data_IF_493950762096
#
_entry.id   IF_493950762096
#
_cell.length_a   1.000
_cell.length_b   1.000
_cell.length_c   1.000
_cell.angle_alpha   90.00
_cell.angle_beta   90.00
_cell.angle_gamma   90.00
#
_symmetry.space_group_name_H-M   'P 1'
#
loop_
_entity.id
_entity.type
_entity.pdbx_description
1 polymer ?
#
# COMPACT_ATOMS: atom_id res chain seq x y z
N UNK A 1 -32.86 46.25 8.44
CA UNK A 1 -33.71 44.89 8.92
C UNK A 1 -33.20 43.51 8.12
N UNK A 2 -32.82 42.36 8.97
CA UNK A 2 -31.64 41.50 8.14
C UNK A 2 -33.12 40.65 8.04
N UNK A 3 -33.07 39.78 6.49
CA UNK A 3 -34.22 39.05 5.96
C UNK A 3 -33.80 37.60 7.45
N UNK A 4 -34.71 36.79 7.33
CA UNK A 4 -34.77 36.38 8.55
C UNK A 4 -34.38 34.72 7.72
N UNK A 5 -33.43 33.83 8.23
CA UNK A 5 -33.26 32.81 7.70
C UNK A 5 -33.99 32.08 6.99
N UNK A 6 -35.49 31.87 7.93
CA UNK A 6 -37.11 31.31 7.22
C UNK A 6 -37.42 32.23 5.89
N UNK A 7 -37.30 33.81 5.47
CA UNK A 7 -37.68 34.39 4.46
C UNK A 7 -36.73 33.99 3.17
N UNK A 8 -35.58 34.00 3.54
CA UNK A 8 -34.38 33.42 2.74
C UNK A 8 -34.75 32.19 2.18
N UNK A 9 -35.53 31.21 3.00
CA UNK A 9 -35.71 29.77 2.42
C UNK A 9 -36.65 30.12 1.46
N UNK A 10 -37.88 30.45 2.26
CA UNK A 10 -39.39 30.76 1.48
C UNK A 10 -38.74 31.40 0.00
N UNK A 11 -38.22 32.60 -0.14
CA UNK A 11 -37.39 33.25 -1.39
C UNK A 11 -37.29 32.24 -2.43
N UNK A 12 -36.02 31.39 -1.97
CA UNK A 12 -35.75 29.91 -2.11
C UNK A 12 -36.75 29.00 -2.79
N UNK A 13 -37.76 28.75 -2.45
CA UNK A 13 -38.72 28.33 -2.93
C UNK A 13 -38.64 26.81 -2.14
N UNK A 14 -38.59 26.91 -0.78
CA UNK A 14 -38.98 25.60 0.39
C UNK A 14 -39.63 26.19 0.63
N UNK A 15 -40.84 25.04 1.03
CA UNK A 15 -42.13 24.74 1.44
C UNK A 15 -41.91 25.06 3.00
N UNK A 16 -43.32 26.37 3.58
CA UNK A 16 -42.83 26.89 4.47
C UNK A 16 -43.08 26.07 5.80
N UNK A 17 -43.83 24.78 5.93
CA UNK A 17 -43.58 24.10 7.14
C UNK A 17 -42.21 23.34 7.21
N UNK A 18 -41.54 22.81 6.08
CA UNK A 18 -40.06 22.03 6.27
C UNK A 18 -39.50 23.37 6.48
N UNK A 19 -39.23 24.65 5.91
CA UNK A 19 -38.16 25.71 6.29
C UNK A 19 -38.49 26.27 8.05
N UNK A 20 -39.55 25.96 8.69
CA UNK A 20 -39.67 26.19 9.80
C UNK A 20 -39.00 24.98 10.49
N UNK A 21 -39.31 24.21 10.25
CA UNK A 21 -38.50 22.70 10.47
C UNK A 21 -37.06 22.42 10.79
N UNK A 22 -36.46 23.19 9.65
CA UNK A 22 -35.18 23.41 9.30
C UNK A 22 -34.53 24.29 9.87
N UNK A 23 -34.96 25.57 10.31
CA UNK A 23 -34.57 26.37 10.65
C UNK A 23 -34.49 26.09 12.36
N UNK A 24 -35.63 25.72 12.84
CA UNK A 24 -35.62 25.12 14.28
C UNK A 24 -34.81 24.01 14.73
N UNK A 25 -34.11 23.11 13.65
CA UNK A 25 -33.01 21.94 14.08
C UNK A 25 -32.26 22.47 13.84
N UNK A 26 -31.57 23.40 13.27
CA UNK A 26 -30.27 23.20 12.63
C UNK A 26 -29.85 25.25 13.31
N UNK A 27 -30.63 25.36 13.63
CA UNK A 27 -30.25 27.00 14.25
C UNK A 27 -29.53 28.00 13.54
N UNK A 28 -30.01 27.74 12.27
CA UNK A 28 -28.89 29.12 11.08
C UNK A 28 -29.54 28.52 9.88
N UNK A 29 -29.44 29.50 8.51
CA UNK A 29 -29.56 29.49 7.52
C UNK A 29 -28.67 27.97 6.56
N UNK A 30 -27.50 27.74 6.68
CA UNK A 30 -26.53 27.31 6.17
C UNK A 30 -27.04 25.93 6.61
N UNK A 31 -27.39 25.64 7.93
CA UNK A 31 -27.40 24.31 8.25
C UNK A 31 -29.01 23.77 8.27
N UNK A 32 -29.60 24.70 8.25
CA UNK A 32 -31.09 24.31 7.60
C UNK A 32 -30.73 23.89 5.63
N UNK A 33 -30.55 24.26 5.17
CA UNK A 33 -30.54 24.33 3.95
C UNK A 33 -29.12 22.44 3.38
N UNK A 34 -28.78 22.38 4.70
CA UNK A 34 -28.11 21.03 4.66
C UNK A 34 -28.73 19.95 5.19
N UNK A 35 -29.80 20.19 6.08
CA UNK A 35 -31.04 19.18 6.51
C UNK A 35 -31.68 19.94 5.40
N UNK A 36 -32.50 20.35 4.96
CA UNK A 36 -33.34 20.07 4.09
C UNK A 36 -32.96 18.86 2.67
N UNK A 37 -31.41 19.47 2.21
CA UNK A 37 -30.88 18.09 1.83
C UNK A 37 -31.05 17.06 1.62
N UNK A 38 -30.70 16.59 2.86
CA UNK A 38 -30.94 15.17 3.41
C UNK A 38 -32.36 14.85 3.53
N UNK A 39 -32.91 15.83 3.89
CA UNK A 39 -34.56 15.66 4.15
C UNK A 39 -35.54 15.70 2.70
N UNK A 40 -34.78 15.97 1.85
CA UNK A 40 -35.60 15.73 0.71
C UNK A 40 -36.70 15.01 0.15
N UNK A 41 -36.25 13.93 0.35
CA UNK A 41 -36.66 12.49 0.09
C UNK A 41 -38.09 11.94 1.13
N UNK A 42 -38.00 12.39 2.36
CA UNK A 42 -38.73 12.09 3.62
C UNK A 42 -40.47 12.91 3.32
N UNK A 43 -41.13 12.16 3.33
CA UNK A 43 -42.59 13.31 3.46
C UNK A 43 -42.80 14.25 4.69
N UNK A 44 -43.54 15.29 4.20
CA UNK A 44 -43.44 15.91 5.25
C UNK A 44 -44.10 15.85 6.74
N UNK A 45 -45.09 14.69 6.48
CA UNK A 45 -45.85 13.99 8.05
C UNK A 45 -44.55 13.26 8.46
N UNK A 46 -43.52 12.41 8.18
CA UNK A 46 -42.87 11.66 8.70
C UNK A 46 -41.37 12.64 9.60
N UNK A 47 -41.38 14.07 9.06
CA UNK A 47 -40.73 14.84 9.62
C UNK A 47 -41.23 15.65 11.01
N UNK A 48 -42.51 15.85 10.57
CA UNK A 48 -42.90 16.57 11.61
C UNK A 48 -43.28 15.32 13.23
N UNK A 49 -43.89 14.16 12.36
CA UNK A 49 -43.78 13.14 13.72
C UNK A 49 -42.52 12.73 14.40
N UNK A 50 -41.34 12.48 13.44
CA UNK A 50 -39.59 12.61 13.96
C UNK A 50 -39.32 13.98 14.69
N UNK A 51 -40.16 14.81 14.37
CA UNK A 51 -40.17 16.25 15.19
C UNK A 51 -40.23 16.34 16.44
N UNK A 52 -41.66 15.74 16.67
CA UNK A 52 -42.42 15.63 18.02
C UNK A 52 -41.85 14.56 18.76
N UNK A 53 -41.63 13.83 18.16
CA UNK A 53 -40.53 12.35 18.89
C UNK A 53 -39.03 12.73 19.69
N UNK A 54 -38.62 13.90 19.19
CA UNK A 54 -37.09 14.46 19.05
C UNK A 54 -37.90 15.70 20.58
N UNK A 55 -39.29 16.32 20.55
CA UNK A 55 -39.52 17.04 21.16
C UNK A 55 -40.34 16.41 22.80
N UNK A 56 -40.70 15.33 22.78
CA UNK A 56 -41.08 14.37 23.68
C UNK A 56 -39.93 13.85 24.46
N UNK A 57 -38.69 13.16 23.70
CA UNK A 57 -37.54 13.10 24.57
C UNK A 57 -36.76 14.29 25.00
N UNK A 58 -37.13 15.48 24.74
CA UNK A 58 -35.83 16.52 25.09
C UNK A 58 -36.99 17.66 26.16
N UNK A 59 -38.03 16.85 26.83
CA UNK A 59 -39.29 17.60 27.19
C UNK A 59 -39.36 16.46 28.45
N UNK A 60 -39.09 16.50 29.56
CA UNK A 60 -38.94 15.14 30.80
C UNK A 60 -40.23 14.64 30.83
N UNK A 61 -40.85 13.90 31.32
CA UNK A 61 -42.06 13.29 31.31
C UNK A 61 -43.05 13.97 32.40
N UNK A 62 -43.80 14.98 32.05
CA UNK A 62 -44.96 15.42 32.80
C UNK A 62 -46.31 14.23 32.41
N UNK A 63 -45.85 12.92 33.12
CA UNK A 63 -47.29 12.09 33.12
C UNK A 63 -48.31 12.58 34.00
N UNK A 64 -49.20 12.92 33.47
CA UNK A 64 -50.81 12.65 33.66
C UNK A 64 -51.01 11.46 34.73
N UNK A 65 -51.11 11.57 35.88
CA UNK A 65 -51.97 9.97 36.24
C UNK A 65 -52.43 9.18 35.56
N UNK A 66 -52.49 8.08 35.49
CA UNK A 66 -53.42 7.38 34.83
C UNK A 66 -53.18 5.69 35.50
N UNK A 67 -54.35 5.46 35.96
CA UNK A 67 -54.48 4.51 37.12
C UNK A 67 -53.69 2.96 36.91
N UNK A 68 -52.88 2.54 37.38
CA UNK A 68 -52.51 1.27 37.32
C UNK A 68 -51.06 1.31 38.47
N UNK A 69 -50.71 0.19 39.10
CA UNK A 69 -49.46 -0.07 39.56
C UNK A 69 -48.54 0.54 38.84
N UNK A 70 -48.07 1.76 39.74
CA UNK A 70 -46.13 2.03 39.31
C UNK A 70 -45.48 1.04 40.36
N UNK A 71 -44.74 -0.15 39.23
CA UNK A 71 -43.86 -0.87 39.82
C UNK A 71 -42.51 0.19 40.56
N UNK A 72 -42.37 -0.03 41.93
CA UNK A 72 -41.40 0.94 42.69
C UNK A 72 -39.45 0.46 42.11
N UNK A 73 -39.22 -0.49 41.65
CA UNK A 73 -38.02 -0.99 40.85
C UNK A 73 -38.16 -2.24 40.10
N UNK A 74 -37.43 -2.31 38.88
CA UNK A 74 -36.81 -3.60 38.32
C UNK A 74 -35.71 -4.39 38.60
N UNK A 75 -36.29 -5.80 38.60
CA UNK A 75 -35.10 -6.62 38.64
C UNK A 75 -34.61 -7.55 37.84
N UNK A 76 -33.51 -7.08 37.06
CA UNK A 76 -32.94 -8.08 36.36
C UNK A 76 -33.32 -9.80 36.73
N UNK A 77 -33.80 -10.56 35.61
CA UNK A 77 -33.67 -11.75 36.16
C UNK A 77 -32.28 -12.56 35.89
N UNK A 78 -31.73 -12.32 34.54
CA UNK A 78 -30.31 -12.61 34.38
C UNK A 78 -28.85 -12.37 35.39
N UNK A 79 -28.96 -11.58 36.33
CA UNK A 79 -28.23 -11.19 37.15
C UNK A 79 -28.52 -10.90 38.31
N UNK A 80 -29.84 -10.71 38.64
CA UNK A 80 -30.62 -10.05 40.22
C UNK A 80 -30.41 -8.71 40.52
N UNK A 81 -29.84 -8.33 39.89
CA UNK A 81 -29.86 -6.75 40.22
C UNK A 81 -31.19 -5.83 40.15
N UNK A 82 -31.57 -5.20 41.54
CA UNK A 82 -32.71 -4.15 41.36
C UNK A 82 -32.48 -3.17 41.17
N UNK A 83 -33.01 -2.24 40.71
CA UNK A 83 -32.97 -0.84 39.57
C UNK A 83 -33.70 -0.39 40.38
N UNK A 84 -33.71 1.10 41.01
CA UNK A 84 -34.63 2.46 41.58
C UNK A 84 -35.42 2.71 40.32
N UNK A 85 -35.10 2.92 39.12
CA UNK A 85 -35.91 3.50 37.75
C UNK A 85 -35.42 2.61 36.58
N UNK A 86 -36.33 3.06 35.68
CA UNK A 86 -36.40 2.91 34.19
C UNK A 86 -35.15 2.89 33.79
N UNK A 87 -34.27 4.36 33.92
CA UNK A 87 -33.00 4.79 32.91
C UNK A 87 -31.70 4.16 34.28
N UNK A 88 -31.71 3.61 35.26
CA UNK A 88 -31.01 2.40 35.89
C UNK A 88 -30.52 1.33 35.15
N UNK A 89 -32.28 0.68 34.55
CA UNK A 89 -32.10 -0.51 34.15
C UNK A 89 -31.99 -0.61 32.66
N UNK A 90 -32.37 0.28 31.73
CA UNK A 90 -31.40 0.69 30.19
C UNK A 90 -30.29 0.96 30.38
N UNK A 91 -29.30 1.82 31.27
CA UNK A 91 -27.88 1.79 31.62
C UNK A 91 -27.45 0.40 31.86
N UNK A 92 -28.12 -0.74 32.25
CA UNK A 92 -27.60 -1.73 33.04
C UNK A 92 -27.35 -2.95 31.42
N UNK A 93 -28.89 -2.32 30.98
CA UNK A 93 -29.58 -3.04 29.86
C UNK A 93 -28.30 -2.84 28.31
N UNK A 94 -27.24 -1.43 28.54
CA UNK A 94 -26.96 -1.41 27.33
C UNK A 94 -24.87 -1.69 27.64
N UNK A 95 -24.79 -1.93 28.75
CA UNK A 95 -23.54 -2.25 29.58
C UNK A 95 -23.35 -3.77 29.70
N UNK A 96 -24.40 -4.20 29.73
CA UNK A 96 -24.36 -6.00 29.70
C UNK A 96 -25.36 -6.52 29.14
N UNK A 97 -26.08 -6.32 28.54
CA UNK A 97 -26.55 -6.85 27.14
C UNK A 97 -27.58 -7.41 27.88
N UNK A 98 -28.27 -7.44 28.57
CA UNK A 98 -29.03 -7.94 29.64
C UNK A 98 -30.42 -7.02 29.41
N UNK A 99 -31.90 -8.47 28.85
CA UNK A 99 -33.03 -7.48 28.53
C UNK A 99 -34.29 -8.23 29.33
N UNK A 100 -34.11 -8.80 30.12
CA UNK A 100 -35.09 -9.50 31.16
C UNK A 100 -35.30 -8.65 32.22
N UNK A 101 -36.06 -8.10 32.35
CA UNK A 101 -36.50 -7.09 33.90
C UNK A 101 -37.90 -7.73 33.99
N UNK A 102 -37.69 -8.07 35.71
CA UNK A 102 -39.46 -7.99 36.06
C UNK A 102 -40.07 -6.91 37.29
N UNK A 103 -40.65 -6.33 37.14
CA UNK A 103 -41.44 -5.40 38.23
C UNK A 103 -41.54 -5.92 39.25
N UNK A 104 -40.54 -5.38 40.54
CA UNK A 104 -40.88 -5.16 41.92
C UNK A 104 -41.14 -4.47 42.72
N UNK A 105 -42.13 -4.78 44.22
CA UNK A 105 -42.94 -3.89 44.84
C UNK A 105 -41.83 -3.13 46.07
N UNK A 106 -40.58 -3.85 45.57
CA UNK A 106 -39.90 -4.11 47.02
C UNK A 106 -38.82 -2.31 46.88
N UNK A 107 -39.42 -1.73 47.68
CA UNK A 107 -38.56 0.23 47.61
C UNK A 107 -37.14 -0.20 48.47
N UNK A 108 -36.40 0.03 47.53
CA UNK A 108 -34.98 -0.10 47.82
C UNK A 108 -34.68 1.17 48.69
N UNK A 109 -34.68 1.20 50.33
CA UNK A 109 -34.21 1.96 50.93
C UNK A 109 -33.01 2.80 50.67
N UNK A 110 -32.87 4.45 50.38
CA UNK A 110 -31.93 4.82 50.09
C UNK A 110 -31.07 5.13 50.85
N UNK A 111 -30.01 4.86 50.35
CA UNK A 111 -28.37 4.64 51.24
C UNK A 111 -28.29 5.64 51.87
N UNK A 112 -27.72 5.42 53.25
CA UNK A 112 -27.62 6.11 54.32
C UNK A 112 -26.79 7.69 53.37
N UNK A 113 -26.89 8.32 54.33
CA UNK A 113 -25.98 10.10 53.84
C UNK A 113 -24.80 9.82 54.37
N UNK A 114 -24.40 8.89 55.48
CA UNK A 114 -22.82 8.37 55.36
C UNK A 114 -22.71 7.52 53.99
N UNK A 115 -23.36 6.67 53.72
CA UNK A 115 -22.79 5.42 52.55
C UNK A 115 -22.74 6.15 50.98
N UNK A 116 -23.23 7.04 51.06
CA UNK A 116 -23.58 7.98 49.64
C UNK A 116 -21.80 9.40 49.84
N UNK A 117 -21.97 10.04 51.30
CA UNK A 117 -20.51 10.32 51.16
C UNK A 117 -19.28 9.17 50.77
N UNK A 118 -18.93 8.27 51.75
CA UNK A 118 -18.08 7.43 51.38
C UNK A 118 -18.24 6.69 49.99
N UNK A 119 -18.87 6.66 49.03
CA UNK A 119 -18.97 6.00 47.72
C UNK A 119 -18.79 7.59 46.95
N UNK A 120 -19.39 9.02 47.61
CA UNK A 120 -18.56 10.10 46.87
C UNK A 120 -16.95 9.76 46.78
N UNK A 121 -16.49 10.18 47.85
CA UNK A 121 -15.09 10.02 48.04
C UNK A 121 -14.07 8.86 47.02
N UNK A 122 -14.85 7.37 47.59
CA UNK A 122 -14.45 6.28 46.62
C UNK A 122 -14.39 7.18 45.26
N UNK A 123 -15.52 7.62 44.46
CA UNK A 123 -15.26 7.80 43.49
C UNK A 123 -14.73 8.99 43.26
N UNK A 124 -14.14 10.22 43.99
CA UNK A 124 -13.21 11.10 43.79
C UNK A 124 -11.65 10.42 43.76
N UNK A 125 -11.70 9.21 44.78
CA UNK A 125 -10.03 9.12 44.76
C UNK A 125 -10.12 8.38 43.52
N UNK A 126 -10.93 6.87 43.05
CA UNK A 126 -10.80 7.06 41.25
C UNK A 126 -10.42 7.92 40.32
N UNK A 127 -10.89 8.54 39.99
CA UNK A 127 -11.19 10.08 39.35
C UNK A 127 -9.85 10.45 39.23
N UNK A 128 -9.50 11.10 40.94
CA UNK A 128 -7.86 11.04 41.03
C UNK A 128 -7.08 10.36 40.34
N UNK A 129 -7.31 9.08 40.98
CA UNK A 129 -6.05 7.51 40.33
C UNK A 129 -6.15 7.62 38.56
N UNK A 130 -7.13 8.05 38.07
CA UNK A 130 -7.25 7.72 36.52
C UNK A 130 -6.44 8.84 36.10
N UNK A 131 -6.63 10.27 36.51
CA UNK A 131 -6.30 11.43 35.98
C UNK A 131 -4.56 11.41 36.32
N UNK A 132 -4.04 10.90 37.13
CA UNK A 132 -2.79 10.94 37.80
C UNK A 132 -2.36 9.55 36.40
N UNK A 133 -2.80 8.52 36.31
CA UNK A 133 -2.51 7.69 34.96
C UNK A 133 -2.78 8.40 33.79
N UNK A 134 -3.04 8.77 33.37
CA UNK A 134 -3.46 9.77 31.90
C UNK A 134 -2.54 10.15 32.28
N UNK A 135 -2.15 11.63 33.28
CA UNK A 135 -1.26 12.13 33.12
C UNK A 135 0.17 11.97 32.91
N UNK A 136 0.50 10.12 33.56
CA UNK A 136 1.68 9.86 33.67
C UNK A 136 1.64 9.16 31.78
N UNK A 137 0.66 8.67 31.01
CA UNK A 137 1.01 8.22 29.87
C UNK A 137 0.83 9.80 28.93
N UNK A 138 0.30 10.18 29.09
CA UNK A 138 0.50 11.88 28.23
C UNK A 138 1.80 12.32 28.49
N UNK A 139 2.54 12.41 29.54
CA UNK A 139 3.79 13.12 29.52
C UNK A 139 4.82 11.88 28.55
N UNK A 140 4.97 10.74 28.64
CA UNK A 140 5.36 9.28 27.61
C UNK A 140 5.27 9.15 26.58
N UNK A 141 3.76 9.52 26.35
CA UNK A 141 3.38 9.92 24.78
C UNK A 141 4.17 11.09 24.42
N UNK A 142 4.33 12.68 25.02
CA UNK A 142 4.48 13.56 24.68
C UNK A 142 6.18 13.11 24.44
N UNK A 143 6.98 12.34 25.31
CA UNK A 143 8.49 11.90 24.92
C UNK A 143 8.63 11.19 23.91
N UNK A 144 7.95 10.52 23.75
CA UNK A 144 7.76 9.30 22.23
C UNK A 144 7.88 10.31 21.27
N UNK A 145 6.45 11.21 20.89
CA UNK A 145 6.33 12.16 20.05
C UNK A 145 7.57 13.11 19.81
N UNK A 146 8.55 13.27 20.87
CA UNK A 146 8.95 14.47 20.95
C UNK A 146 10.74 13.60 20.01
N UNK A 147 10.64 12.37 20.44
CA UNK A 147 11.74 11.90 20.26
C UNK A 147 11.82 11.26 18.69
N UNK A 148 10.44 11.21 18.18
CA UNK A 148 10.21 10.78 16.91
C UNK A 148 10.35 11.95 15.89
N UNK A 149 10.06 13.37 16.33
CA UNK A 149 10.17 14.88 15.88
C UNK A 149 12.25 14.66 15.48
N UNK A 150 12.92 14.32 16.72
CA UNK A 150 14.32 14.72 16.66
C UNK A 150 14.94 13.61 15.70
N UNK A 151 14.18 12.17 15.95
CA UNK A 151 14.76 11.10 15.02
C UNK A 151 14.87 11.48 13.32
N UNK A 152 13.44 11.64 13.17
CA UNK A 152 12.95 12.35 11.58
C UNK A 152 13.75 13.94 11.13
N UNK A 153 13.53 14.57 12.23
CA UNK A 153 15.11 15.83 11.89
C UNK A 153 15.92 14.79 11.34
N UNK A 154 16.96 14.23 12.26
CA UNK A 154 18.07 13.26 11.75
C UNK A 154 18.10 12.74 10.99
N UNK A 155 17.14 12.06 10.62
CA UNK A 155 17.22 11.03 9.49
C UNK A 155 17.36 11.77 8.13
N UNK A 156 16.71 13.10 8.22
CA UNK A 156 16.24 13.61 7.38
C UNK A 156 17.51 14.76 6.85
N UNK A 157 18.61 14.97 7.51
CA UNK A 157 19.56 15.73 7.92
C UNK A 157 21.22 14.70 6.87
N UNK A 158 20.88 13.14 7.80
CA UNK A 158 21.73 12.10 7.27
C UNK A 158 21.79 11.90 5.96
N UNK A 159 20.13 11.66 5.43
CA UNK A 159 19.62 11.34 4.08
C UNK A 159 20.15 12.07 3.14
N UNK A 160 20.38 13.61 3.98
CA UNK A 160 20.70 15.05 2.61
C UNK A 160 22.17 14.46 2.50
N UNK A 161 23.02 14.08 3.84
CA UNK A 161 23.92 14.05 4.06
C UNK A 161 25.04 13.01 2.78
N UNK A 162 23.83 11.81 3.45
CA UNK A 162 24.20 10.42 2.30
C UNK A 162 24.37 10.64 0.55
N UNK A 163 22.84 11.60 0.54
CA UNK A 163 22.68 11.39 -0.86
C UNK A 163 24.21 12.62 -1.68
N UNK A 164 24.40 13.87 -0.85
CA UNK A 164 25.48 14.27 -1.50
C UNK A 164 27.09 13.71 -1.52
N UNK A 165 27.26 12.70 -0.16
CA UNK A 165 28.32 11.76 -0.58
C UNK A 165 28.30 10.64 -1.60
N UNK A 166 27.09 10.06 -2.03
CA UNK A 166 26.73 9.13 -3.31
C UNK A 166 27.02 10.52 -4.56
N UNK A 167 26.29 11.07 -4.18
CA UNK A 167 26.74 12.27 -5.93
C UNK A 167 28.36 12.60 -6.22
N UNK A 168 29.12 12.98 -4.80
CA UNK A 168 30.36 12.99 -4.97
C UNK A 168 31.24 11.52 -5.36
N UNK A 169 31.04 10.60 -4.90
CA UNK A 169 31.33 9.87 -5.43
C UNK A 169 31.19 9.05 -6.92
N UNK A 170 29.97 9.42 -7.17
CA UNK A 170 29.79 9.41 -8.59
C UNK A 170 30.17 10.41 -10.06
N UNK A 171 30.28 11.54 -8.87
CA UNK A 171 30.91 12.49 -9.93
C UNK A 171 32.06 12.16 -10.36
N UNK A 172 33.07 11.44 -8.77
CA UNK A 172 34.52 11.20 -8.94
C UNK A 172 34.50 9.85 -9.69
N UNK A 173 33.76 8.96 -9.64
CA UNK A 173 33.66 7.69 -10.61
C UNK A 173 33.41 8.01 -12.02
N UNK A 174 33.09 8.72 -12.44
CA UNK A 174 32.44 9.07 -13.71
C UNK A 174 33.79 10.16 -14.37
N UNK A 175 34.62 10.68 -13.45
CA UNK A 175 35.67 11.49 -13.89
C UNK A 175 37.23 10.31 -14.12
N UNK A 176 36.94 9.45 -13.20
CA UNK A 176 37.84 8.24 -13.69
C UNK A 176 37.51 7.63 -14.70
N UNK A 177 36.47 7.15 -14.88
CA UNK A 177 36.06 6.23 -15.97
C UNK A 177 36.22 7.00 -17.26
N UNK A 178 35.81 8.44 -17.59
CA UNK A 178 36.62 9.24 -18.37
C UNK A 178 37.81 9.48 -18.54
N UNK A 179 38.71 9.29 -17.68
CA UNK A 179 39.95 9.73 -18.04
C UNK A 179 40.71 8.54 -18.55
N UNK A 180 39.90 6.91 -18.05
CA UNK A 180 40.52 5.77 -18.70
C UNK A 180 40.17 6.07 -19.68
N UNK A 181 38.66 6.13 -20.40
CA UNK A 181 38.34 5.86 -21.35
C UNK A 181 39.24 7.04 -22.45
N UNK A 182 39.14 8.11 -22.27
CA UNK A 182 40.62 8.91 -22.70
C UNK A 182 41.39 8.28 -23.40
N UNK A 183 42.24 8.13 -22.38
CA UNK A 183 43.61 7.30 -22.21
C UNK A 183 43.53 5.59 -23.37
N UNK A 184 42.56 4.88 -23.30
CA UNK A 184 42.15 3.76 -23.94
C UNK A 184 41.75 4.16 -25.51
N UNK A 185 41.26 5.49 -25.67
CA UNK A 185 41.08 5.73 -26.69
C UNK A 185 42.44 6.50 -27.89
N UNK A 186 43.44 6.76 -26.82
CA UNK A 186 44.36 7.59 -27.30
C UNK A 186 45.17 6.00 -27.55
N UNK A 187 45.22 4.93 -26.86
CA UNK A 187 45.66 3.83 -26.63
C UNK A 187 45.57 2.76 -28.05
N UNK A 188 44.06 3.45 -28.25
CA UNK A 188 43.50 2.80 -29.47
C UNK A 188 44.02 3.35 -30.92
N UNK A 189 44.00 4.64 -31.01
CA UNK A 189 44.46 5.49 -32.20
C UNK A 189 45.87 5.22 -32.25
N UNK A 190 46.57 5.42 -31.21
CA UNK A 190 47.97 4.67 -31.42
C UNK A 190 48.46 2.98 -31.99
N UNK A 191 47.78 2.25 -31.72
CA UNK A 191 47.78 1.03 -32.02
C UNK A 191 47.21 0.94 -33.50
N UNK A 192 46.29 2.01 -33.93
CA UNK A 192 45.46 2.22 -35.22
C UNK A 192 46.94 2.22 -36.23
N UNK A 193 47.61 3.71 -35.80
CA UNK A 193 48.37 4.09 -36.45
C UNK A 193 49.80 3.06 -37.21
N UNK A 194 50.29 2.42 -35.48
CA UNK A 194 51.14 1.50 -35.51
C UNK A 194 50.51 0.52 -36.47
N UNK A 195 49.70 -0.41 -36.52
CA UNK A 195 49.23 -1.41 -37.53
C UNK A 195 49.61 -0.41 -38.73
N UNK A 196 49.09 0.29 -38.78
CA UNK A 196 49.41 0.97 -40.42
C UNK A 196 50.48 1.09 -41.04
N UNK A 197 51.67 1.47 -39.73
CA UNK A 197 52.52 1.72 -40.12
C UNK A 197 53.73 0.76 -40.43
N UNK A 198 52.84 -0.77 -39.81
CA UNK A 198 53.72 -2.03 -39.83
C UNK A 198 53.58 -2.29 -41.33
N UNK A 199 52.09 -2.42 -41.40
CA UNK A 199 51.14 -2.73 -42.78
C UNK A 199 52.37 -2.34 -44.05
N UNK A 200 52.11 -0.84 -43.99
CA UNK A 200 53.48 -0.51 -45.11
C UNK A 200 54.24 -0.10 -44.94
N UNK A 201 55.43 -0.57 -43.90
CA UNK A 201 56.58 -1.39 -43.32
C UNK A 201 56.30 -2.67 -44.80
N UNK A 202 55.89 -3.63 -44.34
CA UNK A 202 55.68 -5.09 -44.45
C UNK A 202 55.73 -4.75 -46.19
N UNK A 203 54.75 -4.30 -46.58
CA UNK A 203 54.17 -3.90 -48.11
C UNK A 203 55.16 -3.32 -48.91
N UNK A 204 56.29 -2.46 -48.22
CA UNK A 204 57.65 -2.13 -49.10
C UNK A 204 58.38 -2.98 -48.86
N UNK A 205 58.85 -3.77 -47.37
CA UNK A 205 59.58 -4.80 -47.59
C UNK A 205 59.51 -6.00 -48.68
N UNK A 206 58.22 -6.34 -48.61
CA UNK A 206 57.84 -6.91 -49.50
C UNK A 206 58.01 -6.94 -51.58
N UNK A 207 57.76 -5.35 -51.58
CA UNK A 207 58.06 -4.78 -52.74
C UNK A 207 59.53 -4.98 -52.78
N UNK A 208 60.33 -4.65 -51.88
CA UNK A 208 61.71 -4.34 -52.01
C UNK A 208 62.49 -6.06 -52.20
N UNK A 209 61.65 -6.92 -51.88
CA UNK A 209 62.06 -8.42 -51.64
C UNK A 209 61.90 -8.57 -52.93
N UNK A 210 60.90 -8.55 -53.64
CA UNK A 210 60.44 -8.54 -55.09
C UNK A 210 61.69 -8.07 -56.25
N UNK A 211 61.75 -6.80 -55.42
CA UNK A 211 62.77 -6.20 -56.43
C UNK A 211 63.82 -6.62 -56.92
N UNK A 212 64.73 -7.03 -55.39
CA UNK A 212 65.97 -7.89 -55.31
C UNK A 212 66.06 -9.15 -55.50
N UNK A 213 65.32 -9.69 -56.28
CA UNK A 213 65.42 -10.91 -56.96
C UNK A 213 65.38 -12.02 -55.49
N UNK A 214 65.14 -11.33 -54.59
CA UNK A 214 65.38 -12.22 -53.60
C UNK A 214 63.74 -13.48 -53.03
N UNK A 215 64.40 -14.43 -53.68
CA UNK A 215 62.80 -15.33 -53.75
C UNK A 215 62.71 -15.63 -52.42
N UNK A 216 61.32 -15.29 -52.48
CA UNK A 216 59.95 -15.85 -51.12
C UNK A 216 60.25 -17.12 -51.02
N UNK A 217 60.42 -17.39 -50.35
CA UNK A 217 60.75 -19.21 -50.18
C UNK A 217 58.80 -19.03 -50.19
N UNK A 218 58.27 -20.13 -50.99
CA UNK A 218 56.79 -20.24 -50.96
C UNK A 218 56.81 -20.50 -49.61
N UNK A 219 56.01 -20.43 -48.88
CA UNK A 219 55.38 -21.34 -47.78
C UNK A 219 54.47 -22.02 -48.67
N UNK A 220 54.37 -23.35 -47.96
CA UNK A 220 53.64 -24.04 -48.96
C UNK A 220 52.34 -23.92 -48.99
N UNK A 221 51.45 -24.85 -49.67
CA UNK A 221 50.12 -24.52 -49.85
C UNK A 221 49.45 -24.29 -48.55
N UNK A 222 48.49 -23.52 -48.42
CA UNK A 222 48.23 -23.04 -47.12
C UNK A 222 46.74 -23.87 -47.42
N UNK A 223 46.46 -24.84 -46.24
CA UNK A 223 45.70 -25.71 -45.98
C UNK A 223 44.34 -25.17 -46.59
N UNK A 224 43.18 -26.21 -46.68
CA UNK A 224 41.65 -25.52 -47.03
C UNK A 224 41.13 -24.98 -45.76
N UNK A 225 40.12 -24.02 -46.74
CA UNK A 225 39.53 -22.72 -46.16
C UNK A 225 39.04 -23.77 -44.93
N UNK A 226 38.91 -23.03 -43.44
CA UNK A 226 38.40 -23.72 -42.06
C UNK A 226 36.86 -24.01 -42.61
N UNK A 227 36.60 -25.60 -42.15
CA UNK A 227 35.41 -25.34 -41.96
C UNK A 227 34.70 -24.22 -40.93
N UNK A 228 33.35 -24.29 -40.73
CA UNK A 228 32.91 -23.46 -39.57
C UNK A 228 33.38 -23.95 -38.81
N UNK A 229 33.79 -23.19 -37.07
CA UNK A 229 33.96 -24.31 -36.46
C UNK A 229 32.76 -25.07 -35.84
N UNK A 230 33.22 -26.47 -35.63
CA UNK A 230 31.94 -27.08 -34.75
C UNK A 230 31.75 -26.37 -33.16
N UNK A 231 30.45 -25.64 -33.00
CA UNK A 231 30.28 -24.85 -31.87
C UNK A 231 30.45 -25.86 -30.73
N UNK A 232 31.41 -25.35 -29.64
CA UNK A 232 31.67 -26.09 -28.88
C UNK A 232 30.06 -25.96 -27.71
N UNK A 233 29.50 -26.81 -27.37
CA UNK A 233 28.34 -26.93 -26.75
C UNK A 233 28.58 -26.24 -25.16
N UNK A 234 28.09 -24.71 -25.25
CA UNK A 234 28.65 -23.97 -23.71
C UNK A 234 26.98 -24.99 -23.23
N UNK A 235 27.45 -26.03 -21.85
CA UNK A 235 26.04 -26.70 -21.24
C UNK A 235 26.20 -25.38 -20.07
N UNK A 236 26.48 -24.60 -19.85
CA UNK A 236 26.75 -23.21 -18.88
C UNK A 236 25.52 -21.93 -19.71
N UNK A 237 25.20 -22.40 -21.09
CA UNK A 237 24.40 -21.31 -21.43
C UNK A 237 23.20 -21.92 -21.99
N UNK A 238 21.89 -21.05 -21.78
CA UNK A 238 20.91 -21.80 -23.00
C UNK A 238 20.20 -20.54 -23.61
N UNK A 239 20.17 -21.21 -24.91
CA UNK A 239 19.75 -20.37 -25.65
C UNK A 239 18.00 -20.91 -26.17
N UNK A 240 17.31 -19.99 -25.41
CA UNK A 240 15.77 -20.03 -25.81
C UNK A 240 14.92 -19.06 -27.16
N UNK A 241 13.84 -19.89 -27.56
CA UNK A 241 13.61 -19.18 -28.44
C UNK A 241 11.75 -19.93 -27.73
N UNK A 242 11.33 -18.02 -27.66
CA UNK A 242 10.01 -18.23 -27.24
C UNK A 242 9.33 -17.70 -28.00
N UNK A 243 8.37 -18.19 -28.22
CA UNK A 243 6.96 -18.03 -29.24
C UNK A 243 5.83 -17.65 -28.15
N UNK A 244 5.66 -16.26 -28.69
CA UNK A 244 4.57 -15.56 -27.70
C UNK A 244 3.72 -15.32 -29.04
N UNK A 245 2.45 -14.85 -28.15
CA UNK A 245 1.02 -14.25 -29.50
C UNK A 245 1.53 -12.65 -30.23
N UNK A 246 2.44 -12.14 -29.45
CA UNK A 246 3.04 -10.97 -30.13
C UNK A 246 4.11 -11.30 -31.11
N UNK A 247 4.99 -12.45 -31.28
CA UNK A 247 6.26 -12.60 -32.38
C UNK A 247 6.81 -13.61 -31.22
N UNK A 248 8.12 -14.43 -32.04
CA UNK A 248 9.00 -14.98 -31.46
C UNK A 248 10.25 -14.04 -31.33
N UNK A 249 10.35 -14.59 -29.80
CA UNK A 249 11.83 -13.56 -29.06
C UNK A 249 12.78 -15.13 -29.05
N UNK A 250 14.10 -14.25 -29.21
CA UNK A 250 15.38 -15.04 -28.66
C UNK A 250 16.06 -14.62 -27.96
N UNK A 251 16.48 -15.25 -26.52
CA UNK A 251 16.74 -15.17 -25.47
C UNK A 251 18.06 -16.10 -25.08
N UNK A 252 19.44 -15.36 -24.58
CA UNK A 252 20.47 -16.13 -24.39
C UNK A 252 20.51 -16.18 -22.81
N UNK A 253 20.01 -17.20 -21.13
CA UNK A 253 20.01 -17.16 -20.06
C UNK A 253 20.83 -17.93 -19.24
N UNK A 254 21.77 -17.99 -18.40
CA UNK A 254 22.88 -19.19 -17.59
C UNK A 254 21.91 -20.14 -17.32
N UNK A 255 22.02 -21.69 -17.42
CA UNK A 255 22.01 -22.43 -17.53
C UNK A 255 20.98 -22.73 -15.76
N UNK A 256 21.05 -22.14 -14.98
CA UNK A 256 20.99 -22.45 -13.30
C UNK A 256 19.68 -21.03 -13.23
N UNK A 257 19.38 -20.39 -14.25
CA UNK A 257 18.25 -19.39 -14.17
C UNK A 257 16.89 -20.19 -14.17
N UNK A 258 16.05 -19.55 -13.56
CA UNK A 258 14.58 -20.15 -13.04
C UNK A 258 13.61 -20.00 -14.31
N UNK A 259 13.18 -20.73 -14.49
CA UNK A 259 11.74 -20.00 -15.46
C UNK A 259 10.61 -19.08 -14.80
N UNK A 260 10.94 -18.75 -13.26
CA UNK A 260 10.06 -17.49 -12.93
C UNK A 260 11.09 -16.49 -13.56
N UNK A 261 12.50 -16.44 -13.49
CA UNK A 261 13.47 -15.09 -13.76
C UNK A 261 13.27 -14.86 -15.39
N UNK A 262 12.91 -16.44 -16.29
CA UNK A 262 12.40 -16.03 -17.60
C UNK A 262 10.76 -15.50 -17.91
N UNK A 263 10.05 -15.52 -16.97
CA UNK A 263 8.97 -15.12 -16.94
C UNK A 263 9.13 -13.42 -16.66
N UNK A 264 9.76 -12.81 -15.87
CA UNK A 264 10.22 -12.08 -15.05
C UNK A 264 10.40 -11.19 -15.93
N UNK A 265 11.20 -11.46 -17.47
CA UNK A 265 11.94 -10.72 -18.15
C UNK A 265 11.30 -10.43 -19.36
N UNK A 266 10.11 -11.32 -19.69
CA UNK A 266 9.01 -11.57 -20.74
C UNK A 266 8.05 -10.16 -20.01
N UNK A 267 7.48 -10.46 -19.08
CA UNK A 267 6.74 -9.38 -18.32
C UNK A 267 7.45 -7.99 -18.50
N UNK A 268 8.68 -7.67 -18.03
CA UNK A 268 9.40 -6.50 -18.24
C UNK A 268 8.84 -5.90 -19.89
N UNK A 269 9.06 -6.86 -20.53
CA UNK A 269 8.97 -6.63 -21.90
C UNK A 269 7.94 -6.56 -22.51
N UNK A 270 6.49 -6.34 -21.10
CA UNK A 270 5.21 -6.28 -21.41
C UNK A 270 4.31 -7.10 -22.02
N UNK A 271 4.86 -8.91 -21.73
CA UNK A 271 4.02 -10.10 -22.11
C UNK A 271 3.67 -10.81 -20.93
N UNK A 272 2.45 -11.30 -20.40
CA UNK A 272 2.23 -11.40 -19.16
C UNK A 272 2.21 -13.18 -19.50
N UNK A 273 3.03 -13.99 -19.01
CA UNK A 273 3.12 -15.33 -19.33
C UNK A 273 1.98 -15.98 -18.20
N UNK A 274 1.16 -17.38 -18.42
CA UNK A 274 0.80 -18.23 -17.60
C UNK A 274 1.14 -18.99 -17.66
N UNK A 275 1.63 -19.85 -18.84
CA UNK A 275 2.14 -21.70 -18.62
C UNK A 275 3.21 -21.07 -20.14
N UNK A 276 4.34 -22.29 -19.74
CA UNK A 276 5.06 -22.18 -20.75
C UNK A 276 4.56 -23.64 -21.81
N UNK A 277 4.91 -24.03 -22.73
CA UNK A 277 4.39 -25.21 -23.13
C UNK A 277 5.98 -25.36 -24.35
N UNK A 278 6.73 -26.88 -24.06
CA UNK A 278 7.35 -27.44 -24.77
C UNK A 278 6.98 -28.31 -25.97
N UNK A 279 7.24 -28.44 -27.11
CA UNK A 279 6.89 -29.17 -28.38
C UNK A 279 7.19 -30.50 -28.11
N UNK A 280 8.34 -30.92 -27.95
CA UNK A 280 8.71 -32.14 -27.76
C UNK A 280 9.70 -32.54 -26.66
N UNK A 281 9.77 -33.50 -26.03
CA UNK A 281 8.58 -33.96 -25.19
C UNK A 281 7.91 -33.19 -25.09
N UNK A 282 6.31 -33.14 -24.84
CA UNK A 282 5.24 -32.32 -24.80
C UNK A 282 5.27 -31.86 -22.76
N UNK A 283 5.70 -31.03 -22.80
CA UNK A 283 5.65 -30.70 -21.25
C UNK A 283 5.17 -29.13 -20.71
N UNK A 284 4.29 -28.95 -19.70
CA UNK A 284 3.78 -27.86 -19.48
C UNK A 284 4.01 -27.46 -18.73
N UNK A 285 4.74 -26.12 -18.31
CA UNK A 285 5.01 -25.54 -17.42
C UNK A 285 4.23 -24.33 -16.66
N UNK A 286 3.38 -24.19 -15.38
CA UNK A 286 3.01 -23.03 -14.93
C UNK A 286 3.26 -21.91 -14.32
N UNK A 287 3.29 -20.78 -14.71
CA UNK A 287 4.13 -20.01 -14.50
C UNK A 287 4.36 -19.47 -12.90
N UNK A 288 2.79 -19.54 -12.58
CA UNK A 288 2.58 -19.78 -10.83
C UNK A 288 2.52 -21.14 -9.93
N UNK A 289 3.14 -22.25 -10.97
CA UNK A 289 3.12 -23.22 -9.85
C UNK A 289 5.09 -23.80 -9.18
N UNK A 290 4.68 -25.30 -9.05
CA UNK A 290 5.97 -25.71 -8.85
C UNK A 290 6.87 -25.65 -9.65
N UNK A 291 6.31 -25.35 -10.83
CA UNK A 291 7.21 -25.18 -11.90
C UNK A 291 8.22 -24.19 -11.93
N UNK A 292 7.71 -23.23 -11.36
CA UNK A 292 8.40 -21.56 -11.97
C UNK A 292 9.94 -21.78 -11.00
N UNK A 293 9.75 -22.17 -10.11
CA UNK A 293 11.27 -22.47 -9.51
C UNK A 293 12.37 -23.65 -10.01
N UNK A 294 11.99 -24.31 -11.35
CA UNK A 294 13.08 -25.27 -11.69
C UNK A 294 13.71 -24.45 -12.74
N UNK A 295 14.74 -24.66 -12.50
CA UNK A 295 16.26 -24.17 -13.42
C UNK A 295 15.82 -24.74 -14.80
N UNK A 296 17.09 -23.97 -15.82
CA UNK A 296 16.59 -24.16 -17.20
C UNK A 296 17.44 -25.58 -17.65
N UNK A 297 18.23 -26.11 -16.49
CA UNK A 297 19.09 -27.05 -16.70
C UNK A 297 17.95 -28.58 -16.35
N UNK A 298 17.45 -27.77 -15.54
CA UNK A 298 16.40 -29.37 -14.88
C UNK A 298 15.26 -29.77 -15.89
N UNK A 299 14.79 -28.36 -16.67
CA UNK A 299 14.01 -28.43 -17.49
C UNK A 299 13.97 -28.89 -18.81
N UNK A 300 15.31 -29.19 -19.05
CA UNK A 300 15.79 -29.68 -20.06
C UNK A 300 16.08 -29.00 -21.72
N UNK A 301 16.01 -27.46 -20.86
CA UNK A 301 15.73 -26.49 -22.33
C UNK A 301 17.59 -25.61 -22.55
N UNK A 302 18.70 -26.63 -22.23
CA UNK A 302 20.09 -26.31 -22.28
C UNK A 302 20.62 -27.54 -22.92
N UNK A 303 21.29 -27.03 -24.49
CA UNK A 303 21.88 -25.92 -24.60
C UNK A 303 21.02 -24.96 -25.00
N UNK A 304 20.05 -25.53 -25.95
CA UNK A 304 19.00 -24.76 -26.84
C UNK A 304 17.44 -25.38 -26.33
N UNK A 305 16.41 -24.11 -25.99
CA UNK A 305 15.28 -24.85 -26.11
C UNK A 305 13.86 -24.04 -26.91
N UNK A 306 13.00 -24.62 -27.04
CA UNK A 306 11.50 -24.02 -27.73
C UNK A 306 10.40 -23.80 -26.84
N UNK A 307 10.06 -23.04 -26.34
CA UNK A 307 8.86 -22.53 -25.12
C UNK A 307 7.73 -21.94 -26.28
N UNK A 308 6.82 -22.31 -25.92
CA UNK A 308 5.80 -21.99 -26.51
C UNK A 308 5.04 -21.18 -25.04
N UNK A 309 4.93 -19.60 -25.34
CA UNK A 309 4.28 -18.66 -24.13
C UNK A 309 2.40 -18.40 -24.39
N UNK A 310 2.16 -19.46 -23.33
CA UNK A 310 0.64 -18.36 -23.63
C UNK A 310 0.12 -17.50 -21.80
#
# INVERSE_FOLDING_TARGET
>A
MGQSDLDVLLDMGFDKARAELAVKKSGGLQGALEWLEKTQDKPLEDLQNEAKEDELEAAGPTISSVEGEVAKSLVCNECGKKFRNHAAAEFHASKTEHTDFSESTEEIAPLTEEEKKARLEEMRQKLKEKRANQAILDKEDAKRNEQIRLKSTRETQDAKEELKRKEQLKEAAAKRQEKLADQEAKKAIKAKIEADKRERQRKAEEAKAAREGRAVQAAAPVAATPAPPQRTVSHNEARLRLQLPSGNVQKTFPADTTLFEVAQALESEGTHVKTFTMTFPRKVFEASGIDSGKTLREAGLVPSGVLIVQ
#
